data_IF_891029885883
#
_entry.id   IF_891029885883
#
_cell.length_a   1.000
_cell.length_b   1.000
_cell.length_c   1.000
_cell.angle_alpha   90.00
_cell.angle_beta   90.00
_cell.angle_gamma   90.00
#
_symmetry.space_group_name_H-M   'P 1'
#
loop_
_entity.id
_entity.type
_entity.pdbx_description
1 polymer ?
#
# COMPACT_ATOMS: atom_id res chain seq x y z
N UNK A 1 -12.79 -14.42 -1.54
CA UNK A 1 -12.36 -13.01 -0.94
C UNK A 1 -11.16 -12.67 -0.51
N UNK A 2 -10.67 -11.29 -0.98
CA UNK A 2 -9.29 -11.21 -0.84
C UNK A 2 -9.39 -10.44 0.28
N UNK A 3 -7.70 -10.16 1.48
CA UNK A 3 -7.47 -10.39 2.48
C UNK A 3 -6.53 -8.62 2.34
N UNK A 4 -6.75 -7.22 2.77
CA UNK A 4 -5.63 -6.83 2.69
C UNK A 4 -5.83 -6.37 4.60
N UNK A 5 -4.59 -5.94 5.16
CA UNK A 5 -4.02 -5.45 6.19
C UNK A 5 -3.19 -4.28 6.02
N UNK A 6 -3.74 -3.29 7.13
CA UNK A 6 -3.08 -2.06 7.43
C UNK A 6 -2.60 -1.74 8.71
N UNK A 7 -1.29 -1.37 8.69
CA UNK A 7 -0.76 -1.14 10.38
C UNK A 7 -1.48 0.49 10.31
N UNK A 8 -2.19 0.27 11.83
CA UNK A 8 -2.64 1.76 12.28
C UNK A 8 -1.37 2.58 13.23
N UNK A 9 -1.33 3.36 12.67
CA UNK A 9 0.08 4.56 13.26
C UNK A 9 -0.59 5.61 12.65
N UNK A 10 0.22 6.83 13.86
CA UNK A 10 0.14 8.10 14.14
C UNK A 10 -1.54 8.52 14.15
N UNK A 11 -2.64 8.39 15.08
CA UNK A 11 -3.91 8.49 15.28
C UNK A 11 -3.90 9.96 15.53
N UNK A 12 -5.27 10.84 15.20
CA UNK A 12 -5.88 11.85 15.26
C UNK A 12 -6.90 11.72 16.91
N UNK A 13 -6.41 12.26 18.11
CA UNK A 13 -7.30 11.80 18.99
C UNK A 13 -8.56 13.32 18.93
N UNK A 14 -9.64 12.53 19.38
CA UNK A 14 -11.06 13.70 19.22
C UNK A 14 -11.04 13.10 21.27
N UNK A 15 -11.00 14.02 22.13
CA UNK A 15 -11.23 14.33 23.67
C UNK A 15 -12.79 14.15 23.59
N UNK A 16 -13.22 13.46 23.90
CA UNK A 16 -14.92 13.33 23.96
C UNK A 16 -15.17 14.46 25.26
N UNK A 17 -15.72 15.50 25.16
CA UNK A 17 -16.05 16.81 25.93
C UNK A 17 -16.86 16.26 26.96
N UNK A 18 -17.81 15.44 27.22
CA UNK A 18 -18.63 14.81 28.37
C UNK A 18 -17.87 13.62 29.54
N UNK A 19 -17.58 14.69 30.53
CA UNK A 19 -16.78 14.09 31.40
C UNK A 19 -17.10 12.82 31.79
N UNK A 20 -18.14 12.08 31.97
CA UNK A 20 -19.31 10.93 32.24
C UNK A 20 -18.76 9.92 31.43
N UNK A 21 -18.09 9.84 30.34
CA UNK A 21 -18.10 8.46 29.56
C UNK A 21 -16.83 7.87 29.27
N UNK A 22 -15.73 8.38 29.78
CA UNK A 22 -14.31 7.67 29.84
C UNK A 22 -14.25 7.39 28.66
N UNK A 23 -15.00 7.49 27.50
CA UNK A 23 -13.95 6.85 26.32
C UNK A 23 -13.53 8.03 25.02
N UNK A 24 -12.67 7.63 24.45
CA UNK A 24 -12.44 8.11 23.58
C UNK A 24 -12.12 7.78 22.17
N UNK A 25 -12.42 9.10 21.43
CA UNK A 25 -12.31 8.42 19.58
C UNK A 25 -10.69 9.00 19.01
N UNK A 26 -10.48 7.52 18.90
CA UNK A 26 -9.34 8.17 17.98
C UNK A 26 -9.23 7.65 16.24
N UNK A 27 -8.79 8.33 15.45
CA UNK A 27 -8.97 8.70 13.94
C UNK A 27 -7.62 7.66 13.83
N UNK A 28 -7.78 6.78 12.67
CA UNK A 28 -6.40 6.52 11.78
C UNK A 28 -7.10 6.92 10.51
N UNK A 29 -5.40 7.38 9.42
CA UNK A 29 -5.83 7.90 8.27
C UNK A 29 -5.10 6.81 7.38
N UNK A 30 -6.13 6.09 6.52
CA UNK A 30 -5.48 4.85 5.83
C UNK A 30 -6.24 5.97 4.27
N UNK A 31 -4.77 6.48 3.34
CA UNK A 31 -5.62 7.01 2.15
C UNK A 31 -6.14 6.03 0.93
N UNK A 32 -5.50 4.67 1.30
CA UNK A 32 -5.65 3.83 -0.01
C UNK A 32 -7.18 2.98 0.29
N UNK A 33 -7.66 3.39 1.89
CA UNK A 33 -8.85 2.55 1.84
C UNK A 33 -10.07 2.72 1.03
N UNK A 34 -10.40 3.73 0.34
CA UNK A 34 -11.27 4.32 -0.82
C UNK A 34 -10.91 3.41 -1.65
N UNK A 35 -9.94 2.80 -2.08
CA UNK A 35 -9.86 1.75 -3.42
C UNK A 35 -10.79 0.75 -3.42
N UNK A 36 -10.98 0.38 -2.49
CA UNK A 36 -11.31 -1.30 -1.70
C UNK A 36 -12.99 -1.41 -1.68
N UNK A 37 -13.11 -2.50 -2.44
CA UNK A 37 -15.08 -2.80 -2.20
C UNK A 37 -14.90 -3.69 -0.72
N UNK A 38 -14.87 -3.24 -0.01
CA UNK A 38 -14.70 -3.46 1.60
C UNK A 38 -16.41 -4.00 2.02
N UNK A 39 -16.32 -5.37 1.99
CA UNK A 39 -17.10 -6.43 2.87
C UNK A 39 -17.57 -6.39 4.16
N UNK A 40 -16.71 -6.89 4.86
CA UNK A 40 -16.05 -6.41 6.44
C UNK A 40 -15.10 -6.06 6.74
N UNK A 41 -14.64 -5.50 8.01
CA UNK A 41 -13.62 -5.18 8.35
C UNK A 41 -13.42 -5.58 10.42
N UNK A 42 -12.31 -6.35 10.43
CA UNK A 42 -11.85 -6.03 11.81
C UNK A 42 -10.23 -5.20 12.14
N UNK A 43 -10.66 -5.05 13.54
CA UNK A 43 -9.59 -4.15 14.01
C UNK A 43 -8.83 -5.06 14.97
N UNK A 44 -7.63 -5.32 15.56
CA UNK A 44 -6.99 -5.14 16.35
C UNK A 44 -5.94 -4.66 16.92
N UNK A 45 -6.39 -3.69 18.16
CA UNK A 45 -4.94 -3.28 18.92
C UNK A 45 -4.41 -3.73 19.40
N UNK A 46 -3.14 -2.98 19.52
CA UNK A 46 -2.22 -3.31 20.19
C UNK A 46 -2.27 -3.54 21.91
N UNK A 47 -1.80 -4.42 22.62
CA UNK A 47 -2.13 -4.26 23.76
C UNK A 47 -1.58 -2.93 24.46
N UNK A 48 -2.18 -2.04 25.25
CA UNK A 48 -1.53 -1.26 26.27
C UNK A 48 -1.46 -1.76 27.71
N UNK A 49 -0.25 -1.16 28.47
CA UNK A 49 0.11 -1.62 29.93
C UNK A 49 -0.57 -0.90 30.82
N UNK A 50 -1.90 -0.49 30.61
CA UNK A 50 -3.30 -0.34 31.57
C UNK A 50 -4.24 -1.31 31.42
N UNK A 51 -4.57 -1.62 30.52
CA UNK A 51 -5.30 -3.06 30.28
C UNK A 51 -5.45 -4.39 31.30
N UNK A 52 -5.02 -4.04 32.17
CA UNK A 52 -4.58 -5.08 33.10
C UNK A 52 -5.95 -5.90 33.93
N UNK A 53 -7.06 -5.52 33.42
CA UNK A 53 -8.56 -6.10 34.19
C UNK A 53 -9.11 -6.72 32.98
N UNK A 54 -9.57 -8.03 33.07
CA UNK A 54 -9.69 -9.32 32.08
C UNK A 54 -11.47 -9.21 31.39
N UNK A 55 -11.87 -7.49 31.91
CA UNK A 55 -13.11 -6.48 30.90
C UNK A 55 -12.53 -6.94 29.39
N UNK A 56 -13.07 -7.79 28.45
CA UNK A 56 -13.31 -7.47 27.18
C UNK A 56 -13.58 -6.23 26.76
N UNK A 57 -13.02 -5.40 26.65
CA UNK A 57 -13.22 -4.23 26.39
C UNK A 57 -13.94 -4.06 24.99
N UNK A 58 -15.39 -3.72 25.11
CA UNK A 58 -15.85 -3.61 23.69
C UNK A 58 -15.36 -2.71 22.39
N UNK A 59 -14.38 -2.80 21.32
CA UNK A 59 -13.97 -2.18 20.76
C UNK A 59 -14.83 -2.55 19.45
N UNK A 60 -15.46 -1.30 19.18
CA UNK A 60 -16.00 -0.85 17.61
C UNK A 60 -15.58 0.53 17.06
N UNK A 61 -15.64 0.30 15.87
CA UNK A 61 -14.53 0.61 14.55
C UNK A 61 -15.93 0.68 13.48
N UNK A 62 -15.64 1.93 13.36
CA UNK A 62 -16.28 2.71 11.50
C UNK A 62 -14.90 3.11 10.48
N UNK A 63 -15.52 2.51 9.61
CA UNK A 63 -14.86 2.95 7.95
C UNK A 63 -15.58 4.27 7.35
N UNK A 64 -14.87 5.13 7.24
CA UNK A 64 -15.88 6.14 6.45
C UNK A 64 -14.70 6.87 5.92
N UNK A 65 -14.61 6.57 3.93
CA UNK A 65 -13.50 7.02 3.27
C UNK A 65 -12.35 6.51 3.57
N UNK A 66 -11.49 7.36 3.81
CA UNK A 66 -10.16 6.81 4.49
C UNK A 66 -9.79 7.50 5.83
N UNK A 67 -10.73 7.60 6.41
CA UNK A 67 -10.71 7.48 7.88
C UNK A 67 -11.60 6.04 8.59
N UNK A 68 -10.63 5.70 9.53
CA UNK A 68 -10.87 4.57 10.31
C UNK A 68 -10.97 5.44 12.36
N UNK A 69 -12.02 5.42 11.81
CA UNK A 69 -12.81 5.79 13.89
C UNK A 69 -13.15 4.67 14.98
N UNK A 70 -11.77 4.32 15.98
CA UNK A 70 -12.22 3.86 16.78
C UNK A 70 -12.62 4.52 18.29
N UNK A 71 -13.41 3.29 18.64
CA UNK A 71 -14.25 3.90 19.91
C UNK A 71 -14.11 3.16 20.89
N UNK A 72 -13.26 3.25 21.88
CA UNK A 72 -13.59 2.51 23.02
C UNK A 72 -12.42 3.26 24.11
N UNK A 73 -12.46 2.08 25.69
CA UNK A 73 -11.90 2.91 26.92
C UNK A 73 -10.34 2.58 26.23
N UNK A 74 -9.36 3.75 25.84
CA UNK A 74 -8.09 3.38 25.75
C UNK A 74 -7.50 4.33 26.80
N UNK A 75 -6.57 3.66 27.14
CA UNK A 75 -5.37 4.32 27.70
C UNK A 75 -5.53 6.14 26.93
N UNK A 76 -5.50 7.25 27.46
CA UNK A 76 -4.98 8.46 27.27
C UNK A 76 -3.55 8.99 26.78
N UNK A 77 -2.51 8.57 27.59
CA UNK A 77 -1.44 8.71 27.83
C UNK A 77 -0.72 7.86 26.72
N UNK A 78 -0.93 6.11 25.75
CA UNK A 78 -0.27 5.63 25.25
C UNK A 78 -0.73 5.67 23.34
N UNK A 79 0.34 6.26 22.65
CA UNK A 79 0.13 6.07 21.53
C UNK A 79 -1.02 4.79 21.13
N UNK A 80 -2.01 4.88 20.73
CA UNK A 80 -2.95 3.79 20.00
C UNK A 80 -2.52 3.77 18.26
N UNK A 81 -1.83 2.14 18.71
CA UNK A 81 -1.37 1.30 17.56
C UNK A 81 -2.47 0.07 17.09
N UNK A 82 -1.91 -0.46 15.85
CA UNK A 82 -3.04 -1.73 15.74
C UNK A 82 -3.20 -2.13 14.23
N UNK A 83 -3.68 -3.24 14.20
CA UNK A 83 -3.83 -3.75 12.44
C UNK A 83 -5.82 -3.39 12.14
N UNK A 84 -5.92 -2.99 11.23
CA UNK A 84 -6.93 -2.77 10.40
C UNK A 84 -7.16 -4.15 9.84
N UNK A 85 -7.70 -5.37 9.64
CA UNK A 85 -7.64 -5.77 8.77
C UNK A 85 -9.13 -6.20 7.65
N UNK A 86 -9.24 -5.34 6.32
CA UNK A 86 -10.58 -5.62 5.60
C UNK A 86 -10.62 -6.74 4.71
N UNK A 87 -11.52 -7.58 4.52
CA UNK A 87 -12.28 -8.16 3.83
C UNK A 87 -12.75 -8.05 2.43
N UNK A 88 -12.20 -8.01 1.75
CA UNK A 88 -12.94 -6.92 0.57
C UNK A 88 -13.23 -8.07 -0.89
N UNK A 89 -14.21 -7.70 -1.91
CA UNK A 89 -14.31 -8.15 -3.02
C UNK A 89 -13.38 -8.04 -4.35
N UNK A 90 -12.66 -6.97 -3.99
CA UNK A 90 -11.50 -6.62 -5.29
C UNK A 90 -11.67 -5.06 -4.85
N UNK A 91 -10.34 -4.51 -5.97
CA UNK A 91 -10.41 -2.70 -5.78
C UNK A 91 -11.23 -2.41 -6.99
N UNK A 92 -12.37 -1.32 -6.24
CA UNK A 92 -12.96 -0.44 -7.07
C UNK A 92 -12.58 0.26 -7.93
N UNK A 93 -11.52 1.05 -7.77
CA UNK A 93 -10.50 2.63 -8.12
C UNK A 93 -9.31 1.69 -7.93
N UNK A 94 -8.40 1.70 -8.88
CA UNK A 94 -7.17 1.62 -8.99
C UNK A 94 -6.18 2.67 -8.58
N UNK A 95 -6.81 4.26 -9.15
CA UNK A 95 -6.56 5.36 -9.02
C UNK A 95 -6.17 5.73 -7.79
N UNK A 96 -7.20 5.25 -6.61
CA UNK A 96 -7.47 5.48 -5.36
C UNK A 96 -5.97 4.98 -4.70
N UNK A 97 -5.30 3.83 -5.06
CA UNK A 97 -4.48 3.39 -4.63
C UNK A 97 -3.21 4.23 -4.51
N UNK A 98 -3.05 5.19 -5.62
CA UNK A 98 -1.97 6.59 -5.79
C UNK A 98 -2.12 7.56 -5.09
N UNK A 99 -2.72 7.66 -3.76
CA UNK A 99 -3.06 9.11 -3.12
C UNK A 99 -2.08 10.21 -3.15
N UNK A 100 -1.00 9.95 -3.19
CA UNK A 100 0.17 10.64 -3.29
C UNK A 100 0.69 11.61 -4.71
N UNK A 101 -0.13 11.07 -5.26
CA UNK A 101 0.08 11.78 -6.90
C UNK A 101 -0.83 12.36 -7.44
N UNK A 102 -0.30 13.68 -7.34
CA UNK A 102 -1.27 15.10 -7.26
C UNK A 102 -1.51 15.40 -9.13
N UNK A 103 -0.91 14.43 -9.51
CA UNK A 103 -0.94 14.62 -11.09
C UNK A 103 -2.46 13.70 -11.42
N UNK A 104 -3.50 14.40 -11.86
CA UNK A 104 -4.62 13.41 -11.95
C UNK A 104 -4.33 12.43 -13.13
N UNK A 105 -3.89 12.85 -14.32
CA UNK A 105 -3.57 12.04 -15.65
C UNK A 105 -2.57 10.44 -15.26
N UNK A 106 -1.16 11.22 -14.49
CA UNK A 106 -0.40 10.22 -14.00
C UNK A 106 -0.54 9.08 -13.03
N UNK A 107 -1.73 9.81 -12.37
CA UNK A 107 -2.40 8.41 -11.36
C UNK A 107 -3.42 7.73 -12.22
N UNK A 108 -4.50 8.19 -12.51
CA UNK A 108 -5.00 7.37 -13.42
C UNK A 108 -4.73 6.77 -14.38
N UNK A 109 -3.36 7.01 -14.87
CA UNK A 109 -2.28 5.82 -15.75
C UNK A 109 -2.30 4.75 -14.55
N UNK A 110 -1.35 4.95 -13.86
CA UNK A 110 -0.77 4.26 -12.84
C UNK A 110 -2.07 3.11 -12.32
N UNK A 111 -3.31 3.40 -12.29
CA UNK A 111 -4.54 3.10 -12.03
C UNK A 111 -4.67 1.68 -12.94
N UNK A 112 -4.45 2.14 -14.25
CA UNK A 112 -4.76 1.58 -15.53
C UNK A 112 -3.55 -0.25 -15.11
N UNK A 113 -2.68 0.35 -15.16
CA UNK A 113 -0.92 -0.54 -15.22
C UNK A 113 -1.99 -1.23 -13.64
N UNK A 114 -1.67 -1.13 -12.77
CA UNK A 114 -2.19 -1.64 -11.68
C UNK A 114 -3.23 -2.73 -11.70
N UNK A 115 -4.08 -2.41 -12.45
CA UNK A 115 -5.48 -3.32 -12.82
C UNK A 115 -5.20 -4.29 -14.19
N UNK A 116 -4.03 -4.24 -14.97
CA UNK A 116 -3.77 -4.62 -15.43
C UNK A 116 -2.79 -5.65 -15.33
N UNK A 117 -2.25 -5.17 -14.15
CA UNK A 117 -1.09 -5.57 -13.63
C UNK A 117 -1.43 -7.50 -12.34
N UNK A 118 -2.75 -6.83 -12.09
CA UNK A 118 -3.80 -7.67 -11.23
C UNK A 118 -4.44 -8.70 -12.35
N UNK A 119 -4.93 -8.48 -13.14
CA UNK A 119 -5.62 -9.05 -14.35
C UNK A 119 -4.58 -9.89 -14.77
N UNK A 120 -3.43 -9.38 -14.95
CA UNK A 120 -2.39 -10.20 -15.59
C UNK A 120 -1.91 -11.30 -14.56
N UNK A 121 -1.36 -11.00 -13.03
CA UNK A 121 -1.56 -12.01 -12.26
C UNK A 121 -2.42 -13.27 -12.02
N UNK A 122 -3.50 -12.62 -12.16
CA UNK A 122 -4.70 -14.09 -11.90
C UNK A 122 -4.69 -14.37 -13.19
N UNK A 123 -4.37 -14.45 -14.21
CA UNK A 123 -4.47 -14.99 -15.94
C UNK A 123 -2.89 -15.84 -15.79
N UNK A 124 -2.01 -15.73 -14.73
CA UNK A 124 -0.76 -16.20 -14.93
C UNK A 124 -0.15 -15.81 -16.04
N UNK A 125 -0.23 -14.75 -16.47
CA UNK A 125 0.51 -13.89 -17.62
C UNK A 125 1.72 -13.20 -16.76
N UNK A 126 2.75 -13.83 -16.77
CA UNK A 126 3.81 -13.19 -15.73
C UNK A 126 4.86 -12.39 -16.54
N UNK A 127 4.65 -12.64 -17.94
CA UNK A 127 5.89 -11.17 -18.23
C UNK A 127 4.48 -10.44 -18.37
N UNK A 128 3.34 -10.19 -18.92
CA UNK A 128 2.44 -9.16 -18.63
C UNK A 128 2.52 -8.18 -17.48
N UNK A 129 2.49 -9.96 -16.32
CA UNK A 129 2.54 -8.48 -15.22
C UNK A 129 3.64 -8.12 -14.68
N UNK A 130 5.01 -8.58 -14.94
CA UNK A 130 6.49 -7.96 -14.75
C UNK A 130 6.46 -6.32 -15.23
N UNK A 131 5.72 -6.68 -16.45
CA UNK A 131 5.50 -5.04 -17.33
C UNK A 131 4.84 -4.21 -16.65
N UNK A 132 3.47 -4.94 -16.21
CA UNK A 132 2.97 -3.42 -16.24
C UNK A 132 3.11 -2.86 -14.60
N UNK A 133 3.67 -3.71 -13.47
CA UNK A 133 4.23 -3.57 -12.46
C UNK A 133 5.17 -2.28 -12.81
N UNK A 134 6.44 -2.85 -13.58
CA UNK A 134 7.06 -2.37 -13.78
C UNK A 134 6.82 -0.50 -14.16
N UNK A 135 5.97 -0.59 -15.11
CA UNK A 135 5.38 0.77 -15.60
C UNK A 135 4.64 1.39 -14.50
N UNK A 136 3.70 0.74 -13.42
CA UNK A 136 3.49 1.45 -11.68
C UNK A 136 4.84 2.52 -11.26
N UNK A 137 5.92 1.11 -11.13
CA UNK A 137 6.96 1.69 -10.41
C UNK A 137 7.93 2.43 -10.94
N UNK A 138 8.31 2.76 -12.29
CA UNK A 138 8.59 3.17 -13.09
C UNK A 138 7.78 4.76 -12.68
N UNK A 139 6.68 5.20 -12.52
CA UNK A 139 5.42 5.78 -12.32
C UNK A 139 5.38 6.28 -11.30
N UNK A 140 5.74 5.63 -9.96
CA UNK A 140 6.12 6.37 -8.82
C UNK A 140 7.40 6.99 -8.35
N UNK A 141 8.43 6.33 -9.05
CA UNK A 141 9.41 7.31 -9.14
C UNK A 141 9.51 8.36 -9.91
N UNK A 142 9.20 7.54 -11.60
CA UNK A 142 8.96 9.80 -12.02
C UNK A 142 8.43 10.40 -10.95
N UNK A 143 7.07 10.34 -10.80
CA UNK A 143 6.63 11.16 -9.53
C UNK A 143 6.96 12.02 -7.89
N UNK A 144 8.41 10.98 -8.27
CA UNK A 144 9.16 11.72 -7.27
C UNK A 144 10.11 12.22 -7.78
N UNK A 145 10.69 11.81 -8.88
CA UNK A 145 12.06 12.73 -9.46
C UNK A 145 11.92 13.37 -10.43
N UNK A 146 10.80 13.47 -11.16
CA UNK A 146 10.41 13.94 -12.60
C UNK A 146 11.12 13.20 -13.77
N UNK A 147 11.38 13.76 -15.10
CA UNK A 147 11.20 12.94 -16.06
C UNK A 147 12.71 12.51 -16.56
N UNK A 148 13.28 11.28 -16.23
CA UNK A 148 14.38 10.86 -16.19
C UNK A 148 14.48 9.07 -16.45
N UNK A 149 15.37 8.48 -17.08
CA UNK A 149 15.08 6.82 -17.62
C UNK A 149 14.90 6.29 -16.22
N UNK A 150 14.47 5.26 -16.23
CA UNK A 150 14.18 4.23 -15.06
C UNK A 150 15.29 3.55 -14.58
N UNK A 151 16.46 3.50 -14.96
CA UNK A 151 18.19 3.10 -14.62
C UNK A 151 18.21 4.40 -13.90
N UNK A 152 18.30 5.72 -14.29
CA UNK A 152 18.38 7.03 -13.09
C UNK A 152 17.07 6.76 -12.31
N UNK A 153 16.57 6.85 -12.28
CA UNK A 153 15.27 6.88 -11.00
C UNK A 153 15.65 5.65 -10.30
N UNK A 154 15.97 4.50 -10.45
CA UNK A 154 16.43 3.71 -9.61
C UNK A 154 17.74 4.69 -8.67
N UNK A 155 18.54 4.28 -9.56
CA UNK A 155 19.76 5.02 -8.90
C UNK A 155 19.45 5.83 -7.94
N UNK A 156 18.55 7.25 -8.30
CA UNK A 156 18.35 8.20 -7.81
C UNK A 156 17.26 7.72 -6.41
N UNK A 157 16.53 6.47 -6.35
CA UNK A 157 15.56 6.50 -5.04
C UNK A 157 16.89 5.38 -4.24
N UNK A 158 18.05 4.90 -4.93
CA UNK A 158 18.57 4.17 -3.59
C UNK A 158 19.03 5.10 -2.90
N UNK A 159 20.17 6.43 -3.70
CA UNK A 159 20.87 7.45 -3.28
C UNK A 159 19.83 8.48 -1.91
N UNK A 160 18.17 8.02 -2.09
CA UNK A 160 17.54 8.63 -1.05
C UNK A 160 17.09 7.62 -0.20
N UNK A 161 17.36 6.51 -0.15
CA UNK A 161 17.12 5.36 0.69
C UNK A 161 15.42 5.10 0.57
N UNK A 162 14.90 5.62 -0.40
CA UNK A 162 13.65 5.44 -0.81
C UNK A 162 13.68 3.35 -1.09
N UNK A 163 14.58 2.91 -1.52
CA UNK A 163 14.11 1.56 -1.55
C UNK A 163 16.01 0.95 -1.36
N UNK A 164 15.66 -0.57 -0.85
CA UNK A 164 16.80 -0.94 -0.95
C UNK A 164 17.44 -1.44 -1.81
N UNK A 165 18.45 -2.01 -1.39
CA UNK A 165 19.13 -2.99 -2.98
C UNK A 165 18.34 -3.88 -3.30
N UNK A 166 17.43 -4.92 -2.14
CA UNK A 166 17.04 -6.25 -2.88
C UNK A 166 16.19 -5.58 -3.86
N UNK A 167 15.01 -4.23 -3.44
CA UNK A 167 14.17 -3.90 -4.30
C UNK A 167 15.26 -3.32 -5.77
N UNK A 168 16.25 -2.54 -5.63
CA UNK A 168 17.09 -2.20 -6.59
C UNK A 168 16.81 -3.19 -7.42
N UNK A 169 17.82 -4.39 -7.22
CA UNK A 169 17.65 -5.26 -7.78
C UNK A 169 16.63 -5.86 -8.54
N UNK A 170 15.29 -5.78 -8.11
CA UNK A 170 14.24 -6.29 -8.62
C UNK A 170 13.87 -5.63 -9.83
N UNK A 171 14.29 -4.31 -9.49
CA UNK A 171 13.62 -3.10 -10.29
C UNK A 171 14.49 -3.14 -11.83
N UNK A 172 16.11 -3.57 -11.74
CA UNK A 172 16.73 -3.41 -12.61
C UNK A 172 16.12 -5.19 -13.70
N UNK A 173 15.94 -6.10 -12.45
CA UNK A 173 15.22 -7.10 -13.57
C UNK A 173 14.03 -6.80 -14.48
N UNK A 174 12.69 -6.03 -13.44
CA UNK A 174 11.91 -5.64 -14.67
C UNK A 174 12.21 -4.97 -15.89
N UNK A 175 13.22 -3.87 -15.55
CA UNK A 175 13.78 -3.42 -16.83
C UNK A 175 14.28 -3.97 -17.62
N UNK A 176 15.18 -5.04 -16.94
CA UNK A 176 15.61 -6.01 -18.12
C UNK A 176 14.91 -6.53 -18.49
N UNK A 177 13.53 -7.33 -18.20
CA UNK A 177 12.61 -7.77 -18.68
C UNK A 177 11.42 -7.04 -19.89
N UNK A 178 11.39 -5.95 -19.94
CA UNK A 178 11.06 -4.79 -20.70
C UNK A 178 12.00 -5.22 -22.09
N UNK A 179 13.59 -5.27 -21.89
CA UNK A 179 13.86 -5.56 -23.37
C UNK A 179 14.31 -6.88 -23.88
N UNK A 180 13.59 -7.80 -23.07
CA UNK A 180 13.65 -9.37 -23.34
C UNK A 180 12.30 -9.45 -24.33
N UNK A 181 11.32 -8.52 -24.29
CA UNK A 181 10.22 -8.60 -25.23
C UNK A 181 10.33 -8.44 -26.66
N UNK A 182 11.80 -7.40 -26.82
CA UNK A 182 12.22 -7.61 -28.43
C UNK A 182 12.37 -8.94 -29.32
N UNK A 183 12.46 -8.69 -30.34
CA UNK A 183 12.31 -10.33 -31.34
C UNK A 183 13.89 -10.87 -31.07
N UNK A 184 14.97 -9.87 -31.35
CA UNK A 184 16.29 -10.16 -31.26
C UNK A 184 16.98 -10.59 -29.85
N UNK A 185 15.77 -10.68 -28.89
CA UNK A 185 16.14 -11.47 -27.88
C UNK A 185 15.80 -12.62 -27.61
N UNK A 186 15.09 -13.49 -28.57
CA UNK A 186 14.90 -14.87 -28.55
C UNK A 186 15.46 -15.70 -27.69
N UNK A 187 16.80 -15.89 -27.45
CA UNK A 187 17.72 -17.07 -26.73
C UNK A 187 17.33 -16.48 -25.26
N UNK A 188 16.84 -15.50 -25.11
CA UNK A 188 17.05 -14.70 -23.36
C UNK A 188 16.09 -15.77 -23.06
N UNK A 189 16.01 -16.03 -21.51
CA UNK A 189 14.59 -17.00 -20.81
C UNK A 189 13.96 -16.09 -19.88
N UNK A 190 12.48 -16.22 -20.63
CA UNK A 190 11.48 -15.59 -20.22
C UNK A 190 11.04 -15.40 -19.34
N UNK A 191 10.48 -14.44 -18.75
CA UNK A 191 10.34 -14.16 -17.05
C UNK A 191 9.22 -15.23 -16.58
N UNK A 192 9.53 -15.81 -15.79
CA UNK A 192 9.06 -16.51 -14.72
C UNK A 192 8.42 -16.39 -13.41
N UNK A 193 7.39 -17.40 -13.17
CA UNK A 193 6.58 -16.88 -12.04
C UNK A 193 7.39 -16.83 -10.85
N UNK A 194 8.52 -17.19 -10.56
CA UNK A 194 9.68 -16.75 -9.28
C UNK A 194 9.89 -15.32 -9.65
N UNK A 195 10.38 -14.71 -10.41
CA UNK A 195 9.98 -13.31 -10.97
C UNK A 195 8.23 -12.65 -10.39
N UNK A 196 7.98 -12.79 -10.92
CA UNK A 196 6.42 -12.26 -10.84
C UNK A 196 6.28 -12.24 -8.98
N UNK A 197 6.41 -13.37 -8.36
CA UNK A 197 5.81 -13.33 -7.11
C UNK A 197 7.06 -12.88 -5.85
N UNK A 198 7.97 -12.57 -6.12
CA UNK A 198 9.16 -11.92 -5.60
C UNK A 198 8.85 -10.41 -5.23
N UNK A 199 8.21 -9.79 -7.05
CA UNK A 199 7.98 -8.57 -7.54
C UNK A 199 6.64 -8.37 -7.12
N UNK A 200 5.41 -9.48 -6.82
CA UNK A 200 4.83 -9.05 -6.06
C UNK A 200 4.47 -8.62 -4.51
N UNK A 201 5.10 -9.20 -3.99
CA UNK A 201 5.65 -8.89 -2.49
C UNK A 201 6.18 -7.62 -2.46
N UNK A 202 6.99 -7.03 -3.35
CA UNK A 202 7.69 -5.59 -3.11
C UNK A 202 6.38 -4.74 -3.27
N UNK A 203 5.88 -5.13 -4.64
CA UNK A 203 4.38 -4.39 -5.24
C UNK A 203 3.30 -3.85 -4.24
N UNK A 204 2.81 -4.91 -3.17
CA UNK A 204 2.16 -4.97 -2.31
C UNK A 204 2.61 -4.01 -0.88
N UNK A 205 4.30 -4.08 -0.83
CA UNK A 205 4.68 -3.27 0.03
C UNK A 205 4.94 -2.12 -0.07
N UNK A 206 4.95 -1.46 -1.80
CA UNK A 206 5.40 -0.02 -2.09
C UNK A 206 4.13 0.67 -1.68
N UNK A 207 3.06 -0.22 -2.55
CA UNK A 207 1.96 0.56 -2.40
C UNK A 207 1.03 0.80 -1.00
N UNK A 208 1.47 0.40 -0.14
CA UNK A 208 1.27 1.06 1.26
C UNK A 208 2.08 1.51 2.03
N UNK A 209 3.69 1.89 1.47
CA UNK A 209 4.49 3.08 1.74
C UNK A 209 4.26 4.21 1.99
N UNK A 210 4.83 4.86 2.66
CA UNK A 210 4.42 6.65 2.90
C UNK A 210 5.51 6.97 1.72
N UNK A 211 5.01 7.87 0.69
CA UNK A 211 5.69 8.07 -0.58
C UNK A 211 6.41 9.35 -0.53
N UNK A 212 5.73 9.85 0.84
CA UNK A 212 6.24 11.55 1.07
C UNK A 212 7.32 11.43 1.53
N UNK A 213 8.59 11.79 1.15
CA UNK A 213 9.81 12.71 1.18
C UNK A 213 10.37 13.20 2.34
N UNK A 214 11.03 12.93 3.20
CA UNK A 214 11.58 13.80 4.45
C UNK A 214 12.15 14.90 3.95
N UNK A 215 11.31 16.54 3.92
CA UNK A 215 11.32 17.53 3.49
C UNK A 215 12.88 18.14 4.51
#
# INVERSE_FOLDING_TARGET
MKVATFRLEDPERIPQNDIFDGGSETIFKIPTLPAYAIHHSNIEMDPCIFTASEVTQKISHEIQNCMVTVRGYYDLYSPASGFLTIYHAGIKDYSLLFPHIKSESLRQRLGQFAQEAESALSSQSWMSYVLMVGAVLEGLLFNQFGDKSFAVLIRDAIDRNLIDNQEAALFQEVRATRNRVHAAKHMEPFSNRKIAMELNVIYERLLKRSWISPD
#
